data_IF_984699593935
#
_entry.id   IF_984699593935
#
_cell.length_a   1.000
_cell.length_b   1.000
_cell.length_c   1.000
_cell.angle_alpha   90.00
_cell.angle_beta   90.00
_cell.angle_gamma   90.00
#
_symmetry.space_group_name_H-M   'P 1'
#
loop_
_entity.id
_entity.type
_entity.pdbx_description
1 polymer ?
#
# COMPACT_ATOMS: atom_id res chain seq x y z
N UNK A 1 -26.20 62.29 -15.38
CA UNK A 1 -25.83 61.33 -16.09
C UNK A 1 -25.16 60.43 -15.10
N UNK A 2 -26.04 59.03 -15.15
CA UNK A 2 -26.03 58.06 -14.25
C UNK A 2 -25.15 56.94 -15.26
N UNK A 3 -24.42 56.63 -14.09
CA UNK A 3 -23.07 55.52 -14.68
C UNK A 3 -23.79 54.18 -13.67
N UNK A 4 -24.17 53.09 -14.65
CA UNK A 4 -24.97 52.30 -14.16
C UNK A 4 -24.00 51.14 -14.22
N UNK A 5 -23.22 50.58 -13.06
CA UNK A 5 -22.36 49.75 -13.16
C UNK A 5 -22.58 48.01 -13.30
N UNK A 6 -22.47 47.42 -14.64
CA UNK A 6 -22.78 45.85 -14.83
C UNK A 6 -21.56 45.38 -13.72
N UNK A 7 -22.66 44.12 -12.74
CA UNK A 7 -21.46 43.34 -12.02
C UNK A 7 -21.83 42.19 -12.96
N UNK A 8 -20.46 41.64 -13.45
CA UNK A 8 -20.48 40.21 -14.15
C UNK A 8 -20.60 39.09 -12.84
N UNK A 9 -21.98 38.86 -12.61
CA UNK A 9 -21.55 37.33 -11.97
C UNK A 9 -21.18 35.83 -12.69
N UNK A 10 -19.45 35.91 -12.54
CA UNK A 10 -18.82 34.57 -13.12
C UNK A 10 -19.81 33.52 -12.29
N UNK A 11 -20.45 32.64 -13.05
CA UNK A 11 -20.67 31.05 -12.96
C UNK A 11 -19.88 30.63 -12.53
N UNK A 12 -19.36 30.09 -11.84
CA UNK A 12 -18.51 28.47 -11.72
C UNK A 12 -19.07 27.40 -12.12
N UNK A 13 -19.09 27.35 -13.44
CA UNK A 13 -19.44 25.49 -13.41
C UNK A 13 -18.84 24.67 -12.84
N UNK A 14 -19.46 24.05 -11.69
CA UNK A 14 -19.05 22.94 -10.95
C UNK A 14 -19.28 22.01 -12.01
N UNK A 15 -18.97 21.47 -12.22
CA UNK A 15 -19.16 20.31 -13.60
C UNK A 15 -19.35 19.30 -12.67
N UNK A 16 -20.09 18.89 -11.94
CA UNK A 16 -20.28 17.88 -11.11
C UNK A 16 -20.40 16.47 -11.91
N UNK A 17 -18.96 15.58 -11.68
CA UNK A 17 -18.86 14.07 -12.12
C UNK A 17 -19.86 13.43 -11.31
N UNK A 18 -20.99 13.75 -11.66
CA UNK A 18 -22.39 12.84 -11.18
C UNK A 18 -22.09 11.50 -12.43
N UNK A 19 -21.62 10.12 -11.41
CA UNK A 19 -22.26 9.13 -12.33
C UNK A 19 -20.42 8.00 -12.25
N UNK A 20 -19.67 8.34 -11.43
CA UNK A 20 -18.60 7.75 -11.54
C UNK A 20 -18.03 7.36 -9.96
N UNK A 21 -18.32 5.96 -9.75
CA UNK A 21 -18.44 5.13 -8.19
C UNK A 21 -16.93 5.43 -8.08
N UNK A 22 -16.99 5.53 -6.70
CA UNK A 22 -15.67 5.79 -5.80
C UNK A 22 -15.35 4.50 -4.62
N UNK A 23 -14.31 4.48 -4.75
CA UNK A 23 -14.25 2.90 -4.19
C UNK A 23 -14.51 3.52 -2.00
N UNK A 24 -15.07 2.43 -2.02
CA UNK A 24 -15.33 2.66 -0.58
C UNK A 24 -14.83 2.32 0.18
N UNK A 25 -13.37 1.54 -0.07
CA UNK A 25 -12.64 1.01 0.86
C UNK A 25 -11.04 1.82 0.60
N UNK A 26 -10.20 2.60 1.41
CA UNK A 26 -8.79 2.81 0.88
C UNK A 26 -7.58 1.87 1.61
N UNK A 27 -6.91 1.06 0.38
CA UNK A 27 -6.35 0.09 0.67
C UNK A 27 -5.23 -0.08 1.38
N UNK A 28 -4.61 1.23 1.70
CA UNK A 28 -3.11 1.59 1.48
C UNK A 28 -3.59 2.57 2.59
N UNK A 29 -3.18 2.93 3.60
CA UNK A 29 -2.56 4.04 4.76
C UNK A 29 -2.08 3.90 5.48
N UNK A 30 -1.23 4.93 5.98
CA UNK A 30 -0.08 4.83 7.10
C UNK A 30 -0.55 5.92 8.42
N UNK A 31 -0.47 5.26 9.09
CA UNK A 31 -0.62 6.49 10.68
C UNK A 31 0.41 6.60 11.20
N UNK A 32 1.29 7.96 11.73
CA UNK A 32 2.21 8.20 12.09
C UNK A 32 2.35 8.56 13.86
N UNK A 33 2.41 7.56 14.50
CA UNK A 33 3.24 7.86 15.87
C UNK A 33 4.09 9.31 16.18
N UNK A 34 3.97 9.92 17.25
CA UNK A 34 4.77 10.67 18.04
C UNK A 34 6.22 10.22 18.11
N UNK A 35 6.28 8.98 18.05
CA UNK A 35 7.60 8.15 18.31
C UNK A 35 8.08 8.14 16.86
N UNK A 36 7.49 7.49 15.90
CA UNK A 36 8.06 7.67 14.40
C UNK A 36 8.18 8.63 13.80
N UNK A 37 7.16 10.06 14.37
CA UNK A 37 7.56 11.21 13.45
C UNK A 37 9.08 11.71 13.48
N UNK A 38 9.59 11.72 15.10
CA UNK A 38 10.79 11.65 15.12
C UNK A 38 12.09 10.55 14.81
N UNK A 39 11.89 10.02 13.29
CA UNK A 39 12.47 9.00 12.66
C UNK A 39 12.57 9.97 11.29
N UNK A 40 12.18 11.43 11.10
CA UNK A 40 12.17 12.56 10.18
C UNK A 40 10.77 11.92 8.96
N UNK A 41 10.04 11.54 9.22
CA UNK A 41 8.76 11.39 8.26
C UNK A 41 8.16 12.47 7.76
N UNK A 42 7.36 13.11 8.39
CA UNK A 42 7.05 14.45 9.00
C UNK A 42 6.98 14.97 10.23
N UNK A 43 6.95 16.29 10.37
CA UNK A 43 7.67 17.13 11.25
C UNK A 43 6.17 16.57 12.50
N UNK A 44 5.09 16.58 12.45
CA UNK A 44 4.10 16.36 13.60
C UNK A 44 3.47 14.59 13.26
N UNK A 45 2.81 14.43 14.45
CA UNK A 45 2.03 12.89 14.44
C UNK A 45 1.13 13.15 13.06
N UNK A 46 0.58 11.74 12.38
CA UNK A 46 -0.71 11.91 12.00
C UNK A 46 -1.54 10.58 12.57
N UNK A 47 -2.63 11.26 12.99
CA UNK A 47 -3.43 10.34 13.84
C UNK A 47 -4.46 9.63 13.22
N UNK A 48 -5.37 8.65 13.97
CA UNK A 48 -6.84 8.19 13.45
C UNK A 48 -7.71 9.31 13.07
N UNK A 49 -7.65 10.16 14.24
CA UNK A 49 -8.54 11.28 14.47
C UNK A 49 -8.47 12.54 13.24
N UNK A 50 -6.98 12.80 12.66
CA UNK A 50 -6.78 13.34 11.49
C UNK A 50 -7.25 12.74 10.12
N UNK A 51 -7.03 11.53 9.50
CA UNK A 51 -7.40 10.48 8.55
C UNK A 51 -8.67 10.50 8.44
N UNK A 52 -9.53 10.59 9.27
CA UNK A 52 -11.32 10.32 9.00
C UNK A 52 -11.79 11.50 8.79
N UNK A 53 -11.45 12.69 8.53
CA UNK A 53 -12.11 13.83 8.25
C UNK A 53 -11.53 13.69 6.62
N UNK A 54 -10.28 13.23 6.29
CA UNK A 54 -9.48 12.94 5.15
C UNK A 54 -10.23 11.96 4.21
N UNK A 55 -10.82 11.50 4.98
CA UNK A 55 -11.44 9.53 4.14
C UNK A 55 -12.84 10.06 4.23
N UNK A 56 -13.60 10.48 4.96
CA UNK A 56 -15.12 11.35 4.94
C UNK A 56 -14.91 12.79 3.49
N UNK A 57 -13.99 13.45 3.64
CA UNK A 57 -14.13 14.57 2.35
C UNK A 57 -13.65 13.47 0.47
N UNK A 58 -12.83 12.09 1.21
CA UNK A 58 -13.11 11.52 -0.61
C UNK A 58 -14.28 10.64 -0.84
N UNK A 59 -15.39 10.13 0.52
CA UNK A 59 -16.26 9.41 0.45
C UNK A 59 -16.11 8.24 0.38
N UNK A 60 -14.93 7.84 0.98
CA UNK A 60 -14.23 6.15 1.55
C UNK A 60 -14.37 6.28 2.90
N UNK A 61 -15.54 4.89 3.15
CA UNK A 61 -16.19 4.42 3.96
C UNK A 61 -15.11 3.58 5.51
N UNK A 62 -13.83 3.36 4.40
CA UNK A 62 -13.19 2.67 5.30
C UNK A 62 -11.15 2.75 5.03
N UNK A 63 -10.36 2.18 5.69
CA UNK A 63 -9.61 2.36 5.18
C UNK A 63 -8.62 0.80 6.53
N UNK A 64 -7.47 0.52 5.09
CA UNK A 64 -6.37 -0.75 6.20
C UNK A 64 -5.01 0.54 6.44
N UNK A 65 -4.88 0.61 7.59
CA UNK A 65 -3.81 0.98 8.48
C UNK A 65 -2.70 0.15 8.01
N UNK A 66 -1.61 0.33 7.26
CA UNK A 66 -0.14 -0.66 7.99
C UNK A 66 0.74 0.29 8.44
N UNK A 67 0.63 -0.50 9.44
CA UNK A 67 1.84 0.08 10.82
C UNK A 67 3.28 0.46 10.25
N UNK A 68 3.88 1.49 10.49
CA UNK A 68 4.94 1.64 10.25
C UNK A 68 6.35 1.67 11.21
N UNK A 69 5.98 0.40 11.59
CA UNK A 69 6.76 -0.75 13.03
C UNK A 69 8.29 -1.02 11.97
N UNK A 70 7.94 -0.98 11.33
CA UNK A 70 9.62 -2.34 10.42
C UNK A 70 10.62 -0.55 10.42
N UNK A 71 10.34 0.35 10.14
CA UNK A 71 10.93 1.28 10.20
C UNK A 71 12.47 1.93 11.43
N UNK A 72 11.93 1.44 12.87
CA UNK A 72 12.20 1.20 13.53
C UNK A 72 14.20 0.32 13.01
N UNK A 73 14.09 -0.61 12.06
CA UNK A 73 15.01 -1.63 11.85
C UNK A 73 15.78 -1.03 10.58
N UNK A 74 15.33 0.20 9.96
CA UNK A 74 15.43 0.26 8.49
C UNK A 74 16.93 1.01 8.38
N UNK A 75 17.62 0.15 7.87
CA UNK A 75 19.20 0.54 8.05
C UNK A 75 19.51 1.60 7.40
N UNK A 76 18.63 2.67 6.56
CA UNK A 76 19.08 3.68 6.10
C UNK A 76 18.85 4.81 6.89
N UNK A 77 18.65 4.51 8.31
CA UNK A 77 18.63 5.85 9.51
C UNK A 77 19.41 5.15 10.50
N UNK A 78 19.28 6.26 11.74
CA UNK A 78 20.40 5.96 12.82
C UNK A 78 20.04 4.78 13.25
N UNK A 79 20.01 3.62 14.12
CA UNK A 79 20.14 2.62 15.14
C UNK A 79 19.23 3.31 16.04
N UNK A 80 18.11 2.76 16.48
CA UNK A 80 17.41 2.89 17.64
C UNK A 80 17.91 2.30 18.79
N UNK A 81 17.70 2.53 20.25
CA UNK A 81 17.88 1.86 21.18
C UNK A 81 17.02 0.78 21.49
N UNK A 82 16.97 0.04 22.10
CA UNK A 82 15.68 -1.05 21.92
C UNK A 82 14.72 -1.47 21.26
N UNK A 83 15.24 -1.46 19.31
CA UNK A 83 14.91 -1.77 18.67
C UNK A 83 13.59 -2.48 18.65
N UNK A 84 13.50 -3.73 18.85
CA UNK A 84 12.40 -4.50 19.27
C UNK A 84 10.91 -3.84 20.14
N UNK A 85 11.67 -3.10 21.25
CA UNK A 85 10.57 -2.73 21.97
C UNK A 85 10.09 -1.25 21.72
N UNK A 86 10.56 -0.68 20.54
CA UNK A 86 9.68 0.41 20.08
C UNK A 86 9.13 0.02 18.38
N UNK A 87 9.71 -1.69 17.86
CA UNK A 87 8.52 -2.23 16.74
C UNK A 87 7.53 -2.24 17.81
N UNK A 88 7.05 -2.77 19.10
CA UNK A 88 6.38 -3.37 19.93
C UNK A 88 5.30 -1.98 19.84
N UNK A 89 6.09 -1.31 19.94
CA UNK A 89 4.85 0.15 21.08
C UNK A 89 4.53 1.00 19.73
N UNK A 90 4.80 0.55 18.39
CA UNK A 90 4.39 1.36 17.18
C UNK A 90 3.21 0.53 16.64
N UNK A 91 3.44 -0.93 16.77
CA UNK A 91 2.45 -1.97 16.30
C UNK A 91 0.99 -1.77 17.54
N UNK A 92 1.54 -1.66 18.59
CA UNK A 92 0.08 -1.12 20.33
C UNK A 92 -0.52 -0.33 19.92
N UNK A 93 0.59 1.07 19.58
CA UNK A 93 0.31 2.43 19.06
C UNK A 93 -0.82 2.16 17.74
N UNK A 94 -0.78 1.56 16.48
CA UNK A 94 -1.48 1.90 15.80
C UNK A 94 -2.99 0.95 15.79
N UNK A 95 -2.74 -0.29 16.47
CA UNK A 95 -3.67 -1.22 17.07
C UNK A 95 -4.94 -0.06 18.34
N UNK A 96 -4.53 0.92 18.94
CA UNK A 96 -5.39 1.31 19.99
C UNK A 96 -5.64 2.76 18.93
N UNK A 97 -4.71 3.09 17.81
CA UNK A 97 -5.35 4.45 16.97
C UNK A 97 -6.75 3.61 15.85
N UNK A 98 -6.63 2.09 15.42
CA UNK A 98 -7.52 1.66 15.00
C UNK A 98 -8.63 1.29 15.76
N UNK A 99 -8.69 1.16 16.91
CA UNK A 99 -9.32 0.88 17.85
C UNK A 99 -10.28 2.09 18.29
N UNK A 100 -10.37 2.99 18.36
CA UNK A 100 -11.13 4.30 18.16
C UNK A 100 -12.18 4.60 17.35
N UNK A 101 -11.94 3.73 16.48
CA UNK A 101 -12.75 4.12 15.10
C UNK A 101 -12.69 2.33 14.34
N UNK A 102 -13.86 1.52 14.93
CA UNK A 102 -13.42 -0.23 14.55
C UNK A 102 -14.00 -0.44 13.42
N UNK A 103 -15.23 0.35 13.05
CA UNK A 103 -16.01 0.05 11.80
C UNK A 103 -15.88 0.79 10.49
N UNK A 104 -14.44 1.37 11.00
CA UNK A 104 -13.65 2.62 9.80
C UNK A 104 -12.42 2.08 9.36
N UNK A 105 -11.66 1.61 10.56
CA UNK A 105 -10.12 0.97 10.53
C UNK A 105 -9.94 -0.43 10.49
N UNK A 106 -8.76 -0.51 9.83
CA UNK A 106 -8.59 -2.17 10.25
C UNK A 106 -6.53 -1.75 10.29
N UNK A 107 -6.32 -3.26 10.99
CA UNK A 107 -4.54 -2.56 10.95
C UNK A 107 -4.09 -4.09 10.85
N UNK A 108 -2.69 -3.88 10.28
CA UNK A 108 -1.78 -5.08 9.66
C UNK A 108 -0.36 -4.12 10.40
N UNK A 109 0.02 -5.60 11.22
CA UNK A 109 1.34 -5.25 12.05
C UNK A 109 2.22 -5.30 11.38
N UNK A 110 3.45 -3.56 11.45
CA UNK A 110 4.19 -4.22 10.69
C UNK A 110 5.26 -4.84 11.36
N UNK A 111 6.66 -5.20 10.60
CA UNK A 111 7.56 -6.20 10.81
C UNK A 111 8.70 -5.96 9.24
N UNK A 112 10.53 -5.76 10.23
CA UNK A 112 11.19 -6.41 9.23
C UNK A 112 11.71 -7.49 9.12
N UNK A 113 11.53 -8.27 7.48
CA UNK A 113 11.42 -9.71 7.53
C UNK A 113 13.39 -10.23 8.01
N UNK A 114 14.08 -9.69 8.22
CA UNK A 114 15.10 -9.78 8.05
C UNK A 114 15.74 -9.74 9.59
N UNK A 115 15.10 -9.48 10.88
CA UNK A 115 15.29 -9.44 12.45
C UNK A 115 14.86 -10.21 13.34
N UNK A 116 16.14 -10.86 13.59
CA UNK A 116 15.56 -11.96 14.78
C UNK A 116 14.37 -12.23 15.50
N UNK A 117 13.62 -11.23 15.82
CA UNK A 117 12.59 -11.02 16.47
C UNK A 117 11.46 -10.83 15.58
N UNK A 118 11.36 -11.05 14.17
CA UNK A 118 10.26 -10.70 13.38
C UNK A 118 9.52 -12.24 13.64
N UNK A 119 9.63 -13.11 13.66
CA UNK A 119 8.73 -14.81 14.26
C UNK A 119 8.14 -14.03 15.27
N UNK A 120 8.65 -13.75 16.20
CA UNK A 120 7.97 -13.50 17.67
C UNK A 120 6.85 -12.69 17.86
N UNK A 121 7.43 -11.13 16.76
CA UNK A 121 6.61 -10.20 16.82
C UNK A 121 4.79 -10.55 15.58
N UNK A 122 5.29 -11.36 14.39
CA UNK A 122 4.13 -11.62 13.79
C UNK A 122 3.49 -12.66 14.85
N UNK A 123 4.05 -13.71 15.80
CA UNK A 123 2.93 -14.39 17.12
C UNK A 123 2.11 -13.17 17.83
N UNK A 124 3.18 -12.69 18.42
CA UNK A 124 2.40 -11.46 19.10
C UNK A 124 1.26 -10.92 18.54
N UNK A 125 1.42 -10.38 17.58
CA UNK A 125 0.38 -9.47 16.50
C UNK A 125 -1.19 -10.40 16.00
N UNK A 126 -0.23 -11.45 15.50
CA UNK A 126 -1.65 -12.58 15.44
C UNK A 126 -2.74 -12.77 16.92
N UNK A 127 -2.18 -12.58 17.87
CA UNK A 127 -3.07 -12.71 19.04
C UNK A 127 -3.59 -11.30 19.50
N UNK A 128 -3.63 -10.14 19.02
CA UNK A 128 -3.53 -8.57 19.29
C UNK A 128 -5.11 -8.95 18.20
N UNK A 129 -6.28 -8.21 19.45
CA UNK A 129 -7.44 -8.20 17.96
C UNK A 129 -7.87 -6.96 17.33
N UNK A 130 -7.38 -6.20 17.12
CA UNK A 130 -6.92 -5.31 15.93
C UNK A 130 -5.56 -5.44 15.05
N UNK A 131 -4.89 -6.56 15.20
CA UNK A 131 -3.67 -6.43 14.49
C UNK A 131 -3.25 -8.00 13.80
N UNK A 132 -4.17 -9.24 14.22
CA UNK A 132 -4.26 -9.95 13.47
C UNK A 132 -4.33 -10.16 12.04
N UNK A 133 -4.89 -9.22 11.16
CA UNK A 133 -5.53 -9.19 9.68
C UNK A 133 -4.31 -9.66 8.90
N UNK A 134 -3.78 -9.26 9.24
CA UNK A 134 -2.41 -9.14 8.70
C UNK A 134 -0.72 -8.47 8.67
N UNK A 135 0.42 -8.50 7.87
CA UNK A 135 1.24 -8.07 7.83
C UNK A 135 1.58 -6.69 6.99
N UNK A 136 1.90 -5.94 7.18
CA UNK A 136 3.21 -4.82 6.62
C UNK A 136 4.56 -5.28 6.09
N UNK A 137 4.96 -5.25 5.38
CA UNK A 137 6.23 -5.96 4.98
C UNK A 137 6.91 -4.15 4.00
N UNK A 138 8.29 -3.78 3.88
CA UNK A 138 8.28 -3.06 3.22
C UNK A 138 10.16 -3.67 2.64
N UNK A 139 9.94 -4.17 1.19
CA UNK A 139 11.54 -4.39 1.06
C UNK A 139 12.58 -3.19 1.50
N UNK A 140 11.88 -2.26 0.73
CA UNK A 140 13.07 -0.93 0.59
C UNK A 140 13.20 -0.06 1.79
N UNK A 141 12.52 -0.36 2.97
CA UNK A 141 13.21 0.16 3.84
C UNK A 141 13.65 -0.88 5.35
N UNK A 142 13.34 -2.06 4.36
CA UNK A 142 13.77 -3.32 5.29
C UNK A 142 15.33 -3.42 4.70
N UNK A 143 15.76 -2.70 3.43
CA UNK A 143 17.04 -3.26 2.56
C UNK A 143 16.90 -4.76 2.30
N UNK A 144 16.01 -5.02 2.20
CA UNK A 144 15.62 -6.46 1.56
C UNK A 144 16.34 -7.15 0.19
N UNK A 145 17.26 -7.69 0.03
CA UNK A 145 17.98 -8.13 -1.34
C UNK A 145 17.66 -9.54 -1.83
N UNK A 146 16.87 -9.38 -2.42
CA UNK A 146 16.01 -10.81 -3.02
C UNK A 146 17.62 -11.72 -3.80
N UNK A 147 18.26 -11.08 -4.57
CA UNK A 147 19.44 -11.97 -5.00
C UNK A 147 20.32 -12.24 -4.00
N UNK A 148 20.33 -12.15 -2.82
CA UNK A 148 20.71 -12.75 -1.81
C UNK A 148 19.57 -13.99 -1.09
N UNK A 149 19.93 -15.09 -1.33
CA UNK A 149 19.92 -16.47 -0.78
C UNK A 149 19.43 -16.32 0.62
N UNK A 150 20.32 -16.02 1.25
CA UNK A 150 19.82 -16.07 2.56
C UNK A 150 18.69 -14.97 3.09
N UNK A 151 18.92 -13.88 2.77
CA UNK A 151 17.49 -13.12 2.90
C UNK A 151 16.25 -13.65 2.36
N UNK A 152 16.34 -14.25 1.21
CA UNK A 152 15.04 -15.01 0.42
C UNK A 152 14.53 -16.01 1.53
N UNK A 153 15.46 -16.81 2.47
CA UNK A 153 14.98 -17.73 3.26
C UNK A 153 14.14 -17.13 4.62
N UNK A 154 14.72 -15.88 4.96
CA UNK A 154 14.23 -15.15 5.40
C UNK A 154 12.84 -14.65 5.60
N UNK A 155 12.33 -13.78 4.61
CA UNK A 155 11.11 -13.55 3.90
C UNK A 155 10.87 -14.89 3.77
N UNK A 156 10.80 -15.75 3.03
CA UNK A 156 10.03 -17.31 3.21
C UNK A 156 9.47 -17.48 4.56
N UNK A 157 10.46 -17.42 5.71
CA UNK A 157 9.76 -17.88 6.91
C UNK A 157 8.77 -17.15 7.66
N UNK A 158 8.79 -15.54 7.14
CA UNK A 158 8.00 -14.46 7.33
C UNK A 158 7.01 -15.07 6.55
N UNK A 159 6.30 -15.22 5.71
CA UNK A 159 5.61 -15.10 4.70
C UNK A 159 4.26 -16.58 5.42
N UNK A 160 5.52 -17.43 5.17
CA UNK A 160 5.34 -19.20 6.09
C UNK A 160 4.33 -18.93 7.57
N UNK A 161 5.24 -17.89 8.65
CA UNK A 161 4.16 -17.90 9.67
C UNK A 161 3.26 -16.66 9.75
N UNK A 162 3.21 -15.64 8.54
CA UNK A 162 1.94 -15.53 8.18
C UNK A 162 0.91 -16.32 7.66
N UNK A 163 1.04 -17.20 7.15
CA UNK A 163 0.24 -17.99 6.47
C UNK A 163 -0.41 -19.02 7.71
N UNK A 164 0.57 -19.67 8.11
CA UNK A 164 0.34 -19.95 9.62
C UNK A 164 -0.35 -19.73 10.66
N UNK A 165 -0.72 -18.21 10.66
CA UNK A 165 -1.35 -17.33 11.48
C UNK A 165 -2.91 -16.66 10.83
N UNK A 166 -2.92 -17.26 9.57
CA UNK A 166 -4.00 -16.64 8.71
C UNK A 166 -3.87 -14.79 8.47
N UNK A 167 -2.90 -14.72 8.68
CA UNK A 167 -2.58 -13.09 8.46
C UNK A 167 -2.29 -12.68 7.00
N UNK A 168 -3.40 -11.98 6.34
CA UNK A 168 -2.42 -11.40 5.07
C UNK A 168 -1.73 -10.74 4.82
N UNK A 169 -0.99 -10.47 3.67
CA UNK A 169 0.33 -9.56 3.55
C UNK A 169 0.03 -8.64 2.66
N UNK A 170 0.67 -7.60 2.75
CA UNK A 170 0.79 -6.47 2.02
C UNK A 170 2.32 -6.07 1.63
N UNK A 171 2.88 -6.20 0.86
CA UNK A 171 4.51 -6.10 0.78
C UNK A 171 4.35 -4.98 -0.33
N UNK A 172 5.41 -3.94 0.25
CA UNK A 172 5.98 -2.85 -0.34
C UNK A 172 7.27 -3.83 -1.31
N UNK A 173 7.02 -4.38 -2.27
CA UNK A 173 8.00 -4.88 -3.19
C UNK A 173 9.46 -4.61 -3.85
N UNK A 174 9.26 -3.15 -4.21
CA UNK A 174 10.63 -2.60 -4.82
C UNK A 174 11.68 -2.44 -3.55
N UNK A 175 12.95 -2.74 -3.97
CA UNK A 175 14.01 -2.86 -2.54
C UNK A 175 14.19 -1.51 -2.65
N UNK A 176 15.41 -1.19 -1.88
CA UNK A 176 16.15 0.12 -1.57
C UNK A 176 16.88 1.01 -2.98
N UNK A 177 15.94 1.70 -3.93
CA UNK A 177 16.90 2.54 -4.35
C UNK A 177 17.71 2.92 -4.45
N UNK A 178 17.82 3.84 -3.14
CA UNK A 178 19.33 4.55 -2.16
C UNK A 178 20.47 3.50 -2.37
N UNK A 179 20.18 2.13 -1.75
CA UNK A 179 21.20 1.38 -1.60
C UNK A 179 21.61 0.23 -2.84
N UNK A 180 20.86 0.72 -3.99
CA UNK A 180 21.16 0.25 -5.21
C UNK A 180 21.35 -1.15 -5.61
N UNK A 181 19.72 -1.33 -4.53
CA UNK A 181 19.48 -3.33 -4.48
C UNK A 181 18.88 -3.24 -6.21
N UNK A 182 18.75 -4.81 -6.83
CA UNK A 182 18.92 -5.24 -7.77
C UNK A 182 16.93 -4.99 -7.94
N UNK A 183 16.15 -5.36 -9.27
CA UNK A 183 15.03 -5.05 -9.10
C UNK A 183 15.02 -5.01 -10.17
N UNK A 184 13.74 -5.74 -10.71
CA UNK A 184 13.08 -6.06 -12.01
C UNK A 184 12.45 -7.48 -12.42
N UNK A 185 12.08 -8.15 -13.41
CA UNK A 185 12.19 -9.30 -13.89
C UNK A 185 12.76 -10.51 -12.73
N UNK A 186 14.22 -10.68 -12.81
CA UNK A 186 14.68 -11.35 -12.16
C UNK A 186 14.26 -11.45 -10.74
N UNK A 187 14.03 -10.71 -10.16
CA UNK A 187 13.58 -10.61 -8.19
C UNK A 187 11.72 -10.75 -8.92
N UNK A 188 11.63 -10.55 -9.34
CA UNK A 188 10.06 -10.85 -9.45
C UNK A 188 10.00 -12.28 -10.06
N UNK A 189 10.55 -13.34 -10.58
CA UNK A 189 10.67 -14.65 -10.37
C UNK A 189 10.74 -15.07 -9.47
N UNK A 190 11.73 -14.26 -8.67
CA UNK A 190 12.46 -14.92 -7.19
C UNK A 190 11.04 -14.98 -6.26
N UNK A 191 10.67 -14.12 -6.26
CA UNK A 191 9.21 -13.98 -5.49
C UNK A 191 8.69 -14.96 -5.82
N UNK A 192 8.14 -14.73 -7.07
CA UNK A 192 6.98 -15.89 -7.67
C UNK A 192 7.01 -16.86 -7.26
N UNK A 193 8.36 -18.04 -7.74
CA UNK A 193 8.87 -18.84 -7.56
C UNK A 193 9.24 -19.68 -6.32
N UNK A 194 9.78 -18.66 -5.15
CA UNK A 194 10.40 -19.17 -3.05
C UNK A 194 9.52 -18.55 -2.90
N UNK A 195 8.64 -17.10 -2.68
CA UNK A 195 8.39 -16.54 -1.54
C UNK A 195 6.82 -16.63 -1.47
N UNK A 196 6.56 -16.49 -2.73
CA UNK A 196 4.80 -16.54 -2.65
C UNK A 196 3.97 -18.48 -2.54
N UNK A 197 5.05 -19.04 -2.71
CA UNK A 197 4.96 -20.09 -2.19
C UNK A 197 4.86 -20.87 -0.68
N UNK A 198 5.63 -19.81 0.14
CA UNK A 198 5.26 -20.23 1.14
C UNK A 198 4.06 -19.70 2.40
N UNK A 199 3.11 -19.06 1.49
CA UNK A 199 1.79 -18.26 1.52
C UNK A 199 0.87 -18.89 1.41
N UNK A 200 0.36 -19.82 0.68
CA UNK A 200 -0.32 -20.15 -0.35
C UNK A 200 -1.88 -20.11 -0.35
N UNK A 201 -2.39 -19.79 0.92
CA UNK A 201 -3.46 -19.63 1.78
C UNK A 201 -4.03 -18.70 2.26
N UNK A 202 -3.30 -17.28 2.37
CA UNK A 202 -3.41 -16.09 2.54
C UNK A 202 -3.54 -15.15 1.40
N UNK A 203 -4.28 -13.84 1.51
CA UNK A 203 -4.25 -13.22 0.39
C UNK A 203 -3.18 -12.26 0.61
N UNK A 204 -2.40 -12.04 -0.80
CA UNK A 204 -1.01 -11.30 -0.42
C UNK A 204 -1.68 -9.86 -1.57
N UNK A 205 -1.27 -8.71 -1.18
CA UNK A 205 -1.45 -7.72 -1.79
C UNK A 205 0.23 -7.07 -2.07
N UNK A 206 0.64 -6.86 -3.71
CA UNK A 206 1.59 -6.35 -3.90
C UNK A 206 1.34 -4.53 -4.38
N UNK A 207 2.35 -4.22 -3.22
CA UNK A 207 1.94 -2.98 -3.70
C UNK A 207 2.53 -1.80 -4.83
N UNK A 208 1.70 -0.69 -5.17
CA UNK A 208 2.12 0.22 -6.10
C UNK A 208 2.48 -0.92 -7.42
N UNK A 209 1.22 -1.37 -7.99
CA UNK A 209 1.84 -2.90 -9.21
C UNK A 209 3.27 -3.26 -9.13
N UNK A 210 3.90 -3.22 -8.07
CA UNK A 210 5.43 -3.82 -7.80
C UNK A 210 6.13 -2.83 -7.56
N UNK A 211 5.39 -1.91 -8.21
CA UNK A 211 6.58 -0.45 -7.44
C UNK A 211 7.05 0.36 -6.14
N UNK A 212 7.45 1.66 -6.16
CA UNK A 212 6.93 2.29 -5.33
C UNK A 212 6.35 3.67 -4.99
N UNK A 213 5.09 3.55 -5.62
CA UNK A 213 4.88 4.90 -6.36
C UNK A 213 5.18 5.55 -7.51
N UNK A 214 3.84 6.23 -7.79
CA UNK A 214 4.55 6.56 -9.61
C UNK A 214 4.60 5.26 -10.41
N UNK A 215 5.23 5.46 -11.73
CA UNK A 215 5.57 4.58 -12.81
C UNK A 215 6.33 4.80 -14.01
N UNK A 216 7.62 5.46 -12.99
CA UNK A 216 8.89 6.28 -13.92
C UNK A 216 10.34 5.07 -13.54
N UNK A 217 9.66 3.99 -13.19
CA UNK A 217 11.48 3.37 -12.76
C UNK A 217 10.98 2.06 -13.94
N UNK A 218 11.63 2.16 -14.90
CA UNK A 218 11.81 0.62 -16.06
C UNK A 218 11.64 -0.68 -15.08
N UNK A 219 12.37 -0.46 -14.45
CA UNK A 219 12.38 -2.07 -13.26
C UNK A 219 11.26 -2.42 -12.98
N UNK A 220 10.37 -1.51 -12.59
CA UNK A 220 9.04 -1.93 -12.08
C UNK A 220 8.38 -2.45 -13.21
N UNK A 221 8.07 -1.61 -14.52
CA UNK A 221 7.21 -2.59 -15.37
C UNK A 221 7.92 -4.09 -16.16
N UNK A 222 9.22 -4.06 -15.78
CA UNK A 222 10.22 -5.29 -16.29
C UNK A 222 9.60 -6.32 -14.96
N UNK A 223 9.55 -6.02 -13.76
CA UNK A 223 9.22 -7.03 -12.57
C UNK A 223 7.96 -7.19 -12.54
N UNK A 224 6.52 -5.90 -12.73
CA UNK A 224 5.05 -6.49 -13.03
C UNK A 224 4.97 -6.89 -14.05
N UNK A 225 5.62 -7.32 -15.17
CA UNK A 225 5.41 -8.30 -16.72
C UNK A 225 5.57 -9.44 -16.17
N UNK A 226 6.35 -10.25 -15.51
CA UNK A 226 6.37 -11.69 -14.72
C UNK A 226 5.42 -11.83 -13.96
N UNK A 227 4.72 -10.88 -13.25
CA UNK A 227 3.55 -11.70 -12.76
C UNK A 227 2.06 -11.37 -13.36
N UNK A 228 2.16 -10.54 -14.87
CA UNK A 228 0.93 -10.81 -15.65
C UNK A 228 1.19 -11.83 -16.35
N UNK A 229 2.66 -12.05 -16.66
CA UNK A 229 2.36 -13.18 -17.46
C UNK A 229 2.45 -14.79 -17.23
N UNK A 230 2.25 -14.69 -15.73
CA UNK A 230 2.09 -15.94 -14.76
C UNK A 230 0.78 -15.92 -14.49
N UNK A 231 -0.35 -14.76 -14.37
CA UNK A 231 -1.48 -14.11 -14.33
C UNK A 231 -2.36 -15.14 -16.06
N UNK A 232 -1.66 -14.80 -16.99
CA UNK A 232 -1.61 -14.80 -18.10
C UNK A 232 -1.74 -16.74 -18.57
N UNK A 233 -0.88 -17.35 -18.15
CA UNK A 233 -0.69 -18.69 -18.11
C UNK A 233 -1.67 -19.24 -17.02
N UNK A 234 -2.40 -18.04 -16.05
CA UNK A 234 -3.62 -19.21 -15.20
C UNK A 234 -2.42 -19.83 -13.96
N UNK A 235 -1.50 -19.35 -13.84
CA UNK A 235 -0.46 -19.93 -12.58
C UNK A 235 -1.31 -19.75 -11.34
N UNK A 236 -1.63 -21.15 -10.83
CA UNK A 236 -2.15 -20.85 -9.05
C UNK A 236 -1.32 -20.30 -7.89
N UNK A 237 -0.48 -19.91 -8.26
CA UNK A 237 0.13 -19.17 -7.49
C UNK A 237 -0.46 -17.65 -7.02
N UNK A 238 -0.99 -17.20 -8.39
CA UNK A 238 -1.14 -15.67 -8.28
C UNK A 238 -2.71 -16.27 -8.04
N UNK A 239 -3.55 -16.75 -7.18
CA UNK A 239 -4.82 -17.34 -7.18
C UNK A 239 -5.40 -16.38 -6.44
N UNK A 240 -4.37 -16.26 -5.30
CA UNK A 240 -4.81 -15.24 -3.96
C UNK A 240 -3.69 -13.89 -3.69
N UNK A 241 -3.25 -13.06 -4.80
CA UNK A 241 -2.18 -12.32 -5.06
C UNK A 241 -3.48 -11.42 -5.61
N UNK A 242 -2.70 -9.55 -4.79
CA UNK A 242 -3.95 -8.39 -5.44
C UNK A 242 -2.80 -7.31 -5.72
N UNK A 243 -3.04 -6.85 -6.46
CA UNK A 243 -2.25 -5.23 -6.66
C UNK A 243 -3.13 -4.27 -6.68
N UNK A 244 -2.06 -3.70 -5.10
CA UNK A 244 -2.83 -1.87 -5.24
C UNK A 244 -2.31 -0.70 -6.44
N UNK A 245 -3.13 0.11 -6.40
CA UNK A 245 -2.68 1.68 -7.70
C UNK A 245 -2.21 2.68 -6.67
N UNK A 246 -2.00 2.43 -5.50
CA UNK A 246 -1.51 3.74 -4.55
C UNK A 246 -0.41 4.17 -5.13
N UNK A 247 -0.17 5.73 -5.00
CA UNK A 247 0.74 6.07 -5.73
C UNK A 247 0.87 6.21 -7.47
N UNK A 248 0.50 5.10 -7.79
CA UNK A 248 0.88 5.30 -9.68
C UNK A 248 0.22 6.36 -10.23
N UNK A 249 -1.16 6.53 -9.39
CA UNK A 249 -1.38 7.48 -10.75
C UNK A 249 -1.23 9.16 -9.24
N UNK A 250 -0.74 9.99 -9.61
CA UNK A 250 -0.63 11.60 -8.81
C UNK A 250 0.88 11.58 -8.68
N UNK A 251 1.83 10.66 -8.57
CA UNK A 251 3.16 10.40 -8.39
C UNK A 251 3.90 10.57 -9.95
N UNK A 252 5.20 11.16 -9.78
CA UNK A 252 5.92 10.92 -11.26
C UNK A 252 5.05 11.40 -12.08
N UNK A 253 5.54 11.09 -13.49
CA UNK A 253 5.16 11.66 -15.16
C UNK A 253 4.02 11.07 -15.25
N UNK A 254 2.97 10.37 -14.04
CA UNK A 254 1.90 9.13 -14.20
C UNK A 254 0.87 9.97 -15.63
N UNK A 255 0.67 11.17 -15.62
CA UNK A 255 -0.14 12.07 -16.49
C UNK A 255 0.16 11.06 -18.06
N UNK A 256 1.81 11.23 -18.54
CA UNK A 256 2.58 11.13 -19.74
C UNK A 256 2.31 9.47 -19.76
N UNK A 257 2.45 8.55 -18.54
CA UNK A 257 2.13 7.28 -18.61
C UNK A 257 0.49 6.76 -18.28
N UNK A 258 -0.53 7.53 -18.47
CA UNK A 258 -1.73 6.96 -18.19
C UNK A 258 -2.18 5.94 -18.37
N UNK A 259 -2.16 5.72 -20.48
CA UNK A 259 -2.71 5.00 -21.11
C UNK A 259 -1.52 3.38 -21.20
N UNK A 260 -0.28 3.61 -20.61
CA UNK A 260 0.29 2.31 -20.37
C UNK A 260 -0.10 1.83 -18.75
N UNK A 261 -0.30 2.42 -18.03
CA UNK A 261 -0.69 2.79 -16.41
C UNK A 261 -1.98 1.41 -16.86
N UNK A 262 -2.80 1.99 -17.38
CA UNK A 262 -4.52 1.38 -17.69
C UNK A 262 -4.28 0.02 -18.35
N UNK A 263 -3.15 -0.15 -19.14
CA UNK A 263 -2.75 -1.14 -19.85
C UNK A 263 -2.43 -2.15 -19.11
N UNK A 264 -1.70 -1.70 -18.35
CA UNK A 264 -1.11 -2.58 -17.19
C UNK A 264 -2.32 -3.10 -16.18
N UNK A 265 -2.97 -2.15 -15.80
CA UNK A 265 -4.32 -2.90 -15.11
C UNK A 265 -5.25 -4.07 -15.75
N UNK A 266 -5.36 -3.72 -17.04
CA UNK A 266 -5.79 -4.50 -17.80
C UNK A 266 -5.34 -5.55 -17.41
N UNK A 267 -4.46 -6.21 -17.89
CA UNK A 267 -3.17 -7.33 -17.71
C UNK A 267 -3.58 -7.89 -16.60
N UNK A 268 -3.25 -7.29 -15.32
CA UNK A 268 -3.68 -7.91 -13.91
C UNK A 268 -4.64 -8.28 -13.94
N UNK A 269 -5.43 -7.03 -14.70
CA UNK A 269 -7.41 -8.12 -14.68
C UNK A 269 -7.97 -7.13 -13.02
N UNK A 270 -8.87 -5.96 -13.83
CA UNK A 270 -9.30 -5.26 -12.80
C UNK A 270 -10.18 -5.86 -11.74
N UNK A 271 -10.39 -7.34 -11.43
CA UNK A 271 -10.71 -7.82 -10.38
C UNK A 271 -9.61 -7.92 -9.73
N UNK A 272 -8.58 -7.96 -9.47
CA UNK A 272 -7.26 -8.51 -8.49
C UNK A 272 -7.02 -6.73 -8.30
N UNK A 273 -7.17 -5.85 -8.66
CA UNK A 273 -6.74 -4.41 -8.65
C UNK A 273 -7.53 -3.98 -7.48
N UNK A 274 -6.82 -2.85 -6.69
CA UNK A 274 -7.37 -2.55 -5.25
C UNK A 274 -6.57 -0.97 -5.77
N UNK A 275 -7.74 -0.09 -5.04
CA UNK A 275 -7.36 1.28 -4.70
C UNK A 275 -6.80 1.58 -3.86
N UNK A 276 -5.85 2.53 -3.14
CA UNK A 276 -5.57 3.41 -2.32
C UNK A 276 -4.50 4.54 -2.52
N UNK A 277 -4.56 5.51 -1.32
CA UNK A 277 -4.05 6.52 -1.44
C UNK A 277 -2.46 6.88 -1.11
N UNK A 278 -2.19 5.67 -0.04
CA UNK A 278 -0.88 6.44 0.44
C UNK A 278 -0.76 7.31 0.82
N UNK A 279 -1.97 8.03 1.59
CA UNK A 279 -2.17 9.39 0.97
C UNK A 279 -1.54 10.04 2.50
N UNK A 280 -1.40 11.14 2.44
CA UNK A 280 -0.59 12.22 3.67
C UNK A 280 0.67 11.94 4.38
N UNK A 281 1.28 10.55 3.84
CA UNK A 281 2.44 10.05 4.24
C UNK A 281 3.23 9.81 2.99
N UNK A 282 3.00 8.72 2.33
CA UNK A 282 4.15 8.08 1.33
C UNK A 282 3.58 9.21 0.06
N UNK A 283 2.70 9.39 -0.92
CA UNK A 283 2.92 10.35 -1.84
C UNK A 283 2.13 11.82 -1.78
N UNK A 284 2.08 12.13 -0.46
CA UNK A 284 1.67 13.48 -0.38
C UNK A 284 0.79 14.63 -0.85
N UNK A 285 -0.26 13.25 -1.05
CA UNK A 285 -1.84 13.55 -1.27
C UNK A 285 -2.67 13.22 -0.31
N UNK A 286 -3.77 13.89 -0.09
CA UNK A 286 -4.96 13.25 0.60
C UNK A 286 -5.23 12.31 -0.49
N UNK A 287 -6.17 11.70 0.72
CA UNK A 287 -6.80 10.33 -0.09
C UNK A 287 -8.04 10.89 -1.17
N UNK A 288 -8.42 12.55 -1.08
CA UNK A 288 -9.45 13.28 -2.36
C UNK A 288 -8.53 13.48 -3.66
N UNK A 289 -7.15 13.90 -3.00
CA UNK A 289 -6.52 14.10 -4.32
C UNK A 289 -5.91 12.97 -5.03
N UNK A 290 -5.68 12.43 -4.26
CA UNK A 290 -4.95 10.54 -4.74
C UNK A 290 -6.75 10.23 -5.51
N UNK A 291 -7.79 10.25 -5.18
CA UNK A 291 -8.90 9.78 -6.22
C UNK A 291 -8.84 10.53 -7.11
N UNK A 292 -8.45 11.60 -7.10
CA UNK A 292 -8.74 12.67 -8.68
C UNK A 292 -7.94 12.00 -9.85
N UNK A 293 -6.55 12.13 -8.86
CA UNK A 293 -5.90 11.54 -9.96
C UNK A 293 -6.08 10.12 -10.49
N UNK A 294 -6.11 9.40 -9.81
CA UNK A 294 -6.83 8.07 -10.24
C UNK A 294 -8.10 7.94 -11.55
N UNK A 295 -9.08 8.61 -11.11
CA UNK A 295 -9.93 9.54 -11.77
C UNK A 295 -9.77 9.56 -13.28
N UNK A 296 -8.17 10.52 -13.25
CA UNK A 296 -7.93 11.03 -14.73
C UNK A 296 -7.58 9.69 -15.55
N UNK A 297 -7.22 8.52 -14.92
CA UNK A 297 -6.09 7.03 -15.69
C UNK A 297 -7.85 6.88 -16.64
N UNK A 298 -6.87 6.69 -18.00
CA UNK A 298 -7.99 6.53 -19.27
C UNK A 298 -8.57 4.86 -18.91
N UNK A 299 -9.57 4.96 -17.98
CA UNK A 299 -10.52 3.20 -17.76
C UNK A 299 -11.69 3.58 -18.00
N UNK A 300 -12.85 2.42 -18.02
CA UNK A 300 -14.08 2.83 -19.16
C UNK A 300 -14.48 2.88 -17.09
N UNK A 301 -15.86 3.44 -17.52
CA UNK A 301 -16.69 3.26 -16.19
C UNK A 301 -16.77 2.09 -15.56
N UNK A 302 -16.84 1.07 -16.49
CA UNK A 302 -17.00 -0.22 -15.99
C UNK A 302 -15.94 -0.56 -15.42
N UNK A 303 -14.75 -0.62 -15.94
CA UNK A 303 -13.58 -0.61 -15.08
C UNK A 303 -13.33 -0.59 -13.51
N UNK A 304 -13.67 1.33 -13.80
CA UNK A 304 -13.40 2.27 -12.44
C UNK A 304 -14.33 1.15 -11.35
N UNK A 305 -15.91 1.16 -11.17
CA UNK A 305 -16.77 0.42 -10.54
C UNK A 305 -16.24 -1.10 -10.44
N UNK A 306 -15.64 -1.84 -11.26
CA UNK A 306 -15.36 -2.84 -10.69
C UNK A 306 -13.73 -2.55 -9.89
N UNK A 307 -12.79 -1.89 -10.07
CA UNK A 307 -11.96 -1.71 -9.10
C UNK A 307 -12.54 -1.09 -7.45
N UNK A 308 -13.32 -0.23 -8.18
CA UNK A 308 -13.95 0.62 -6.35
C UNK A 308 -14.81 -0.46 -5.90
N UNK A 309 -14.82 -1.41 -6.16
CA UNK A 309 -16.09 -2.37 -5.72
C UNK A 309 -15.39 -3.46 -5.36
N UNK A 310 -14.55 -3.75 -5.49
CA UNK A 310 -13.47 -4.72 -5.20
C UNK A 310 -13.30 -4.68 -3.85
N UNK A 311 -13.43 -6.51 -2.92
CA UNK A 311 -13.65 -6.04 -1.74
C UNK A 311 -12.06 -7.64 -1.64
N UNK A 312 -11.29 -7.35 -0.63
CA UNK A 312 -10.57 -8.60 -0.11
C UNK A 312 -10.92 -8.78 0.89
N UNK A 313 -10.49 -10.29 1.21
CA UNK A 313 -10.64 -10.98 1.90
C UNK A 313 -10.47 -10.64 3.57
N UNK A 314 -9.71 -9.53 3.99
CA UNK A 314 -8.92 -9.10 5.07
C UNK A 314 -10.04 -8.54 5.72
N UNK A 315 -10.45 -7.02 4.68
CA UNK A 315 -11.89 -6.32 5.21
C UNK A 315 -13.28 -6.52 4.89
N UNK A 316 -13.50 -7.70 4.74
CA UNK A 316 -14.64 -7.91 4.84
C UNK A 316 -15.08 -9.02 6.62
#
# INVERSE_FOLDING_TARGET
MAFRSLVFAASILFGTFAGQSQPSIDYHQHLLSPSAAKLGFLPNPFTARDLIPLLDAAGVRQALVLSLAYQYGNPNKAPVLEEYAQVKRENDWTARQVAEFPDRLRAFCGVDPRKSYALSEIKRCAKDPYLHYGLKLHFGNSDVDLDDPHQVVLVRRVFRAADEHGMAIVVHMRPSVTRNRPYGAKEAEIFLSEILPAAPHVPIQIAHLAGAGGFDDPSVDSALSVFIGAIARQDTRMTNVYFDICGVAGMGQWKEKGALIATRIRQVGVNWVLWGSDGAFGGGMTPAQALRAYQELPLTRQEFHKIDTNLAPYMR
#
